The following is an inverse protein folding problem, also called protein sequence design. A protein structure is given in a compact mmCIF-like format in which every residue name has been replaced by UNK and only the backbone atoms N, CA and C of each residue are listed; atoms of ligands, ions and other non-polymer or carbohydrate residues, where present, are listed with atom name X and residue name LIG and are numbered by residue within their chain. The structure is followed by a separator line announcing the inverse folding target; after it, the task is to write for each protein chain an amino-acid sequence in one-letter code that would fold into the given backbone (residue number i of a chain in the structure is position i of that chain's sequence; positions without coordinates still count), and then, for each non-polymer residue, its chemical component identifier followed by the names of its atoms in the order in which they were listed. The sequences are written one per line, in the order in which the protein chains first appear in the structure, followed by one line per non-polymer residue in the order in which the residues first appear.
data_IF_573253483976
#
_entry.id   IF_573253483976
#
_cell.length_a   1.000
_cell.length_b   1.000
_cell.length_c   1.000
_cell.angle_alpha   90.00
_cell.angle_beta   90.00
_cell.angle_gamma   90.00
#
_symmetry.space_group_name_H-M   'P 1'
#
loop_
_entity.id
_entity.type
_entity.pdbx_description
1 polymer ?
#
# COMPACT_ATOMS: atom_id res chain seq x y z
N UNK A 1 19.98 -41.32 -20.07
CA UNK A 1 19.36 -41.25 -18.96
C UNK A 1 18.98 -40.26 -18.61
N UNK A 2 17.62 -39.59 -18.95
CA UNK A 2 17.08 -38.84 -18.80
C UNK A 2 16.50 -38.47 -17.23
N UNK A 3 17.15 -37.73 -16.16
CA UNK A 3 17.19 -37.70 -15.03
C UNK A 3 16.12 -36.21 -14.96
N UNK A 4 15.07 -36.25 -15.00
CA UNK A 4 13.89 -35.29 -14.98
C UNK A 4 14.27 -34.90 -13.28
N UNK A 5 14.13 -33.70 -12.96
CA UNK A 5 14.17 -33.02 -11.72
C UNK A 5 12.60 -33.25 -10.83
N UNK A 6 13.17 -34.22 -9.51
CA UNK A 6 12.49 -34.94 -8.97
C UNK A 6 11.30 -33.58 -8.73
N UNK A 7 10.04 -34.22 -8.98
CA UNK A 7 8.89 -33.45 -8.69
C UNK A 7 8.75 -33.01 -7.11
N UNK A 8 8.69 -31.28 -7.53
CA UNK A 8 9.19 -30.77 -6.01
C UNK A 8 7.67 -31.04 -5.35
N UNK A 9 8.29 -31.77 -3.80
CA UNK A 9 7.67 -32.32 -2.61
C UNK A 9 5.83 -31.74 -3.13
N UNK A 10 4.95 -32.35 -3.21
CA UNK A 10 3.45 -32.34 -3.02
C UNK A 10 3.43 -31.26 -2.28
N UNK A 11 2.84 -29.81 -2.14
CA UNK A 11 2.40 -29.19 -0.74
C UNK A 11 1.34 -29.85 -0.59
N UNK A 12 0.49 -29.30 1.38
CA UNK A 12 -0.85 -29.92 1.29
C UNK A 12 -1.52 -28.75 0.73
N UNK A 13 -1.17 -27.48 0.23
CA UNK A 13 -2.21 -26.39 -0.48
C UNK A 13 -1.48 -26.26 -1.47
N UNK A 14 -2.34 -26.36 -2.66
CA UNK A 14 -1.76 -26.22 -4.03
C UNK A 14 -2.46 -24.97 -4.78
N UNK A 15 -2.33 -23.97 -5.12
CA UNK A 15 -2.49 -23.06 -6.43
C UNK A 15 -2.75 -23.32 -7.70
N UNK A 16 -3.89 -22.85 -8.47
CA UNK A 16 -3.92 -23.15 -9.74
C UNK A 16 -4.35 -22.10 -10.38
N UNK A 17 -3.30 -22.23 -12.08
CA UNK A 17 -4.47 -21.19 -12.53
C UNK A 17 -5.55 -21.75 -13.16
N UNK A 18 -6.24 -21.14 -13.97
CA UNK A 18 -7.25 -21.18 -14.91
C UNK A 18 -7.23 -22.56 -15.62
N UNK A 19 -6.18 -22.64 -15.86
CA UNK A 19 -5.90 -23.91 -17.54
C UNK A 19 -6.09 -25.58 -16.43
N UNK A 20 -5.78 -25.36 -14.89
CA UNK A 20 -5.67 -26.18 -13.70
C UNK A 20 -4.16 -26.90 -13.81
N UNK A 21 -3.09 -25.79 -14.42
CA UNK A 21 -1.73 -26.08 -14.01
C UNK A 21 -1.87 -25.58 -12.61
N UNK A 22 -0.62 -26.37 -11.65
CA UNK A 22 -0.15 -25.96 -10.30
C UNK A 22 0.83 -24.97 -10.75
N UNK A 23 0.49 -23.73 -10.03
CA UNK A 23 1.26 -22.34 -10.21
C UNK A 23 2.28 -22.28 -9.05
N UNK A 24 1.97 -22.73 -7.63
CA UNK A 24 2.16 -22.54 -6.59
C UNK A 24 2.00 -23.23 -5.43
N UNK A 25 2.33 -23.32 -4.63
CA UNK A 25 1.94 -24.01 -3.31
C UNK A 25 2.56 -24.21 -2.29
N UNK A 26 2.20 -24.52 -0.82
CA UNK A 26 2.35 -24.25 0.43
C UNK A 26 2.06 -25.15 1.41
N UNK A 27 2.61 -25.71 3.01
CA UNK A 27 1.88 -26.18 3.52
C UNK A 27 1.26 -25.61 4.38
N UNK A 28 0.53 -25.60 5.07
CA UNK A 28 -0.58 -25.38 5.80
C UNK A 28 -0.84 -26.19 7.07
N UNK A 29 -0.98 -26.06 8.19
CA UNK A 29 -1.35 -26.95 9.24
C UNK A 29 -2.74 -26.67 9.86
N UNK A 30 -3.87 -26.39 9.33
CA UNK A 30 -4.68 -26.10 9.75
C UNK A 30 -5.03 -24.95 10.41
N UNK A 31 -4.31 -24.36 10.35
CA UNK A 31 -4.24 -22.77 11.34
C UNK A 31 -4.93 -21.61 10.18
N UNK A 32 -4.81 -22.04 9.00
CA UNK A 32 -4.98 -20.27 8.44
C UNK A 32 -6.38 -20.74 7.79
N UNK A 33 -6.92 -19.67 8.22
CA UNK A 33 -8.51 -19.67 7.59
C UNK A 33 -8.54 -19.17 6.17
N UNK A 34 -9.63 -19.43 5.29
CA UNK A 34 -9.92 -18.91 3.78
C UNK A 34 -9.61 -16.56 4.09
N UNK A 35 -10.63 -16.70 4.78
CA UNK A 35 -10.19 -15.14 4.71
C UNK A 35 -9.22 -14.60 5.08
N UNK A 36 -8.01 -15.03 6.37
CA UNK A 36 -6.78 -15.02 6.15
C UNK A 36 -5.92 -15.15 4.98
N UNK A 37 -6.03 -15.97 4.43
CA UNK A 37 -5.28 -16.25 3.13
C UNK A 37 -5.81 -15.60 1.94
N UNK A 38 -6.53 -15.70 2.18
CA UNK A 38 -7.34 -14.24 1.25
C UNK A 38 -7.04 -12.57 1.28
N UNK A 39 -6.30 -12.31 2.42
CA UNK A 39 -6.14 -11.04 2.72
C UNK A 39 -4.65 -11.32 2.36
N UNK A 40 -3.86 -11.89 2.21
CA UNK A 40 -2.23 -12.42 2.30
C UNK A 40 -2.05 -12.07 0.71
N UNK A 41 -2.97 -13.17 -0.25
CA UNK A 41 -3.18 -12.78 -1.61
C UNK A 41 -3.37 -11.42 -1.94
N UNK A 42 -4.43 -10.61 -1.72
CA UNK A 42 -4.46 -9.36 -1.92
C UNK A 42 -3.13 -8.57 -1.86
N UNK A 43 -2.05 -8.94 -0.78
CA UNK A 43 -1.25 -8.00 -0.76
C UNK A 43 -0.09 -8.84 -1.78
N UNK A 44 -0.05 -9.74 -2.42
CA UNK A 44 0.81 -10.31 -3.38
C UNK A 44 0.41 -9.97 -4.75
N UNK A 45 -1.28 -10.37 -5.10
CA UNK A 45 -1.66 -10.27 -6.51
C UNK A 45 -1.81 -9.10 -6.83
N UNK A 46 -1.20 -8.30 -7.53
CA UNK A 46 -0.97 -7.19 -8.46
C UNK A 46 -1.89 -7.55 -9.50
N UNK A 47 -2.83 -7.21 -9.95
CA UNK A 47 -3.49 -7.22 -11.18
C UNK A 47 -4.20 -6.28 -12.18
N UNK A 48 -4.32 -5.89 -13.46
CA UNK A 48 -4.94 -4.57 -13.52
C UNK A 48 -6.81 -5.01 -13.83
N UNK A 49 -6.79 -6.39 -13.76
CA UNK A 49 -8.32 -7.37 -13.82
C UNK A 49 -8.75 -7.80 -12.79
N UNK A 50 -9.55 -7.64 -12.20
CA UNK A 50 -10.16 -7.95 -11.37
C UNK A 50 -10.37 -9.42 -10.77
N UNK A 51 -9.60 -9.76 -9.40
CA UNK A 51 -9.18 -11.28 -9.50
C UNK A 51 -10.37 -11.66 -8.44
N UNK A 52 -9.99 -13.21 -8.11
CA UNK A 52 -11.10 -14.31 -7.19
C UNK A 52 -10.58 -15.50 -6.98
N UNK A 53 -10.21 -15.88 -6.13
CA UNK A 53 -10.24 -17.08 -5.40
C UNK A 53 -11.60 -17.92 -5.67
N UNK A 54 -11.52 -19.29 -6.13
CA UNK A 54 -12.50 -19.75 -6.20
C UNK A 54 -11.76 -21.48 -5.62
N UNK A 55 -13.03 -22.31 -4.77
CA UNK A 55 -12.48 -23.89 -4.56
C UNK A 55 -12.68 -24.40 -5.65
N UNK A 56 -11.43 -25.46 -6.04
CA UNK A 56 -10.68 -26.61 -7.38
C UNK A 56 -11.56 -27.49 -6.50
N UNK A 57 -12.51 -28.34 -7.38
CA UNK A 57 -12.01 -30.53 -7.02
C UNK A 57 -11.66 -30.42 -7.77
N UNK A 58 -10.65 -31.05 -7.56
CA UNK A 58 -9.36 -31.99 -7.98
C UNK A 58 -9.67 -33.77 -8.60
N UNK A 59 -11.36 -33.88 -8.14
CA UNK A 59 -11.94 -35.37 -8.83
C UNK A 59 -12.32 -34.70 -10.06
N UNK A 60 -13.27 -33.61 -10.61
CA UNK A 60 -14.09 -33.44 -11.21
C UNK A 60 -13.14 -32.31 -12.36
N UNK A 61 -12.36 -31.77 -11.98
CA UNK A 61 -11.47 -30.80 -12.65
C UNK A 61 -12.74 -29.78 -12.85
N UNK A 62 -13.25 -28.84 -11.80
CA UNK A 62 -14.21 -27.75 -11.79
C UNK A 62 -14.26 -26.95 -10.80
N UNK A 63 -14.18 -25.70 -11.14
CA UNK A 63 -14.09 -24.83 -10.38
C UNK A 63 -15.43 -24.65 -9.22
N UNK A 64 -15.73 -24.87 -8.03
CA UNK A 64 -16.79 -24.61 -6.96
C UNK A 64 -16.91 -23.23 -6.75
N UNK A 65 -17.51 -23.39 -5.25
CA UNK A 65 -17.44 -21.51 -5.29
C UNK A 65 -16.38 -20.61 -5.12
N UNK A 66 -16.84 -19.41 -5.06
CA UNK A 66 -16.20 -18.34 -5.09
C UNK A 66 -15.31 -18.73 -3.22
N UNK A 67 -14.09 -18.36 -2.65
CA UNK A 67 -13.80 -18.42 -1.68
C UNK A 67 -13.05 -17.81 -0.96
N UNK A 68 -13.35 -16.92 -0.02
CA UNK A 68 -14.62 -17.59 0.84
C UNK A 68 -15.76 -17.29 -0.15
N UNK A 69 -16.90 -17.88 0.81
CA UNK A 69 -18.02 -17.74 0.42
C UNK A 69 -19.08 -16.44 0.49
N UNK A 70 -18.06 -16.14 1.52
CA UNK A 70 -18.91 -14.54 1.95
C UNK A 70 -17.92 -13.54 1.73
N UNK A 71 -16.95 -14.08 0.93
CA UNK A 71 -16.35 -12.60 0.14
C UNK A 71 -16.64 -12.13 -0.94
N UNK A 72 -17.98 -10.98 -1.12
CA UNK A 72 -17.41 -9.71 -0.84
C UNK A 72 -16.44 -9.27 -0.13
N UNK A 73 -15.34 -9.46 -0.28
CA UNK A 73 -13.94 -8.56 -0.65
C UNK A 73 -14.56 -7.93 -1.64
N UNK A 74 -15.60 -6.80 -1.20
CA UNK A 74 -15.56 -5.58 -1.91
C UNK A 74 -14.13 -5.01 -0.96
N UNK A 75 -13.95 -4.17 -1.99
CA UNK A 75 -12.34 -3.45 -1.45
C UNK A 75 -13.60 -2.31 -0.50
N UNK A 76 -14.04 -2.58 0.66
CA UNK A 76 -15.13 -2.03 1.22
C UNK A 76 -14.80 -0.30 1.34
N UNK A 77 -13.22 -0.30 1.44
CA UNK A 77 -12.69 1.02 1.55
C UNK A 77 -13.00 2.03 0.05
N UNK A 78 -13.27 1.04 -1.24
CA UNK A 78 -13.27 1.75 -1.97
C UNK A 78 -14.99 2.61 -2.71
N UNK A 79 -15.44 1.00 -1.90
CA UNK A 79 -16.99 1.71 -1.49
C UNK A 79 -17.60 2.79 -0.77
N UNK A 80 -16.84 2.74 0.53
CA UNK A 80 -16.77 3.56 1.64
C UNK A 80 -16.50 5.17 0.70
N UNK A 81 -15.22 5.57 0.42
CA UNK A 81 -14.76 6.50 -0.06
C UNK A 81 -15.85 6.78 -1.39
N UNK A 82 -16.09 6.59 -2.22
CA UNK A 82 -17.29 6.65 -3.20
C UNK A 82 -18.60 6.85 -2.66
N UNK A 83 -19.01 6.07 -1.85
CA UNK A 83 -20.07 6.91 -1.45
C UNK A 83 -20.29 8.22 -0.31
N UNK A 84 -18.64 8.32 0.60
CA UNK A 84 -18.36 9.66 1.08
C UNK A 84 -18.39 10.69 0.30
N UNK A 85 -17.38 10.17 -0.75
CA UNK A 85 -16.94 11.65 -1.63
C UNK A 85 -17.79 11.98 -2.85
N UNK A 86 -18.15 10.40 -3.79
CA UNK A 86 -19.31 11.18 -4.33
C UNK A 86 -18.63 12.09 -5.59
N UNK A 87 -17.32 12.60 -5.64
CA UNK A 87 -16.67 13.22 -6.42
C UNK A 87 -15.22 13.12 -6.22
N UNK A 88 -14.47 13.56 -7.56
CA UNK A 88 -12.99 13.70 -7.21
C UNK A 88 -12.80 14.69 -6.15
N UNK A 89 -12.27 14.60 -5.26
CA UNK A 89 -12.36 15.66 -3.98
C UNK A 89 -10.81 16.88 -4.33
N UNK A 90 -9.82 16.58 -5.37
CA UNK A 90 -9.52 17.61 -6.20
C UNK A 90 -9.74 18.57 -7.06
N UNK A 91 -10.72 18.13 -8.36
CA UNK A 91 -11.08 18.68 -9.01
C UNK A 91 -12.60 19.05 -9.20
N UNK A 92 -13.26 18.03 -8.10
CA UNK A 92 -14.77 18.40 -8.56
C UNK A 92 -15.70 17.80 -8.97
N UNK A 93 -14.81 16.56 -9.72
CA UNK A 93 -15.20 15.57 -11.01
C UNK A 93 -16.29 14.63 -10.48
N UNK A 94 -17.68 15.10 -10.81
CA UNK A 94 -18.42 13.92 -10.70
C UNK A 94 -19.14 12.76 -11.96
N UNK A 95 -19.18 12.02 -11.46
CA UNK A 95 -19.27 11.01 -12.86
C UNK A 95 -20.46 10.50 -12.54
N UNK A 96 -21.06 9.76 -13.44
CA UNK A 96 -22.42 8.98 -13.58
C UNK A 96 -21.93 7.60 -13.33
N UNK A 97 -20.79 7.01 -13.21
CA UNK A 97 -20.16 5.73 -12.79
C UNK A 97 -18.77 6.38 -11.97
N UNK A 98 -18.02 5.19 -11.46
CA UNK A 98 -17.10 5.72 -10.76
C UNK A 98 -15.60 5.36 -11.73
N UNK A 99 -16.13 5.30 -12.76
CA UNK A 99 -15.33 4.66 -13.99
C UNK A 99 -13.72 5.55 -14.43
N UNK A 100 -13.93 7.34 -14.03
CA UNK A 100 -13.03 8.11 -14.10
C UNK A 100 -12.38 8.88 -12.83
N UNK A 101 -13.06 7.93 -12.00
CA UNK A 101 -12.53 8.12 -10.18
C UNK A 101 -11.79 6.86 -9.49
N UNK A 102 -10.64 7.06 -8.73
CA UNK A 102 -9.90 6.28 -7.75
C UNK A 102 -9.87 6.54 -6.80
N UNK A 103 -9.51 5.50 -6.02
CA UNK A 103 -9.46 6.11 -4.97
C UNK A 103 -7.89 5.56 -3.90
N UNK A 104 -7.36 6.40 -3.47
CA UNK A 104 -6.21 6.36 -3.29
C UNK A 104 -6.07 6.72 -1.45
N UNK A 105 -4.86 5.92 -0.95
CA UNK A 105 -4.21 6.67 0.30
C UNK A 105 -3.71 7.21 0.93
N UNK A 106 -3.87 7.71 1.67
CA UNK A 106 -3.06 8.88 1.75
C UNK A 106 -1.54 9.04 2.55
N UNK A 107 -2.00 8.04 3.28
CA UNK A 107 -0.12 7.25 3.73
C UNK A 107 -0.74 5.78 3.39
N UNK A 108 0.54 5.62 2.54
CA UNK A 108 0.41 4.38 1.33
C UNK A 108 0.37 2.84 2.31
N UNK A 109 -0.75 2.20 1.98
CA UNK A 109 -0.97 0.62 2.18
C UNK A 109 0.36 0.16 2.72
N UNK A 110 1.15 0.02 1.93
CA UNK A 110 2.46 -0.97 1.73
C UNK A 110 3.23 -0.77 2.59
N UNK A 111 3.39 0.44 3.82
CA UNK A 111 4.00 1.04 4.71
C UNK A 111 4.11 1.25 5.75
N UNK A 112 2.94 -0.24 6.13
CA UNK A 112 1.81 -0.72 7.53
C UNK A 112 2.88 -0.70 8.85
N UNK A 113 4.06 -0.98 8.32
CA UNK A 113 4.98 -1.24 9.79
C UNK A 113 4.76 0.65 10.04
N UNK A 114 5.26 1.17 8.87
CA UNK A 114 5.74 2.81 9.33
C UNK A 114 4.40 3.19 10.48
N UNK A 115 3.23 3.09 9.11
CA UNK A 115 1.94 3.58 10.18
C UNK A 115 1.92 3.42 11.46
N UNK A 116 1.92 1.72 11.98
CA UNK A 116 1.87 1.68 12.82
C UNK A 116 2.82 2.55 14.10
N UNK A 117 4.33 2.54 13.62
CA UNK A 117 5.44 3.03 14.33
C UNK A 117 4.73 4.43 14.50
N UNK A 118 4.16 5.00 13.59
CA UNK A 118 3.84 6.71 13.99
C UNK A 118 2.79 6.78 14.32
N UNK A 119 2.06 5.90 15.24
CA UNK A 119 0.74 5.39 15.74
C UNK A 119 -0.60 6.07 15.54
N UNK A 120 -0.39 6.02 13.99
CA UNK A 120 -1.63 6.32 13.10
C UNK A 120 -2.65 5.11 13.64
N UNK A 121 -3.18 4.40 14.05
CA UNK A 121 -4.42 3.09 14.34
C UNK A 121 -4.26 4.03 15.50
N UNK A 122 -4.04 4.71 16.18
CA UNK A 122 -4.32 5.13 17.75
C UNK A 122 -5.44 6.35 17.36
N UNK A 123 -5.02 7.21 16.43
CA UNK A 123 -5.70 8.59 16.12
C UNK A 123 -6.80 8.26 15.12
N UNK A 124 -7.20 7.09 14.52
CA UNK A 124 -8.41 6.76 13.65
C UNK A 124 -9.46 6.78 14.68
N UNK A 125 -10.59 7.84 14.44
CA UNK A 125 -11.71 7.77 14.97
C UNK A 125 -13.16 7.09 14.15
N UNK A 126 -12.67 6.85 13.00
CA UNK A 126 -14.02 5.80 12.36
C UNK A 126 -14.71 4.56 13.13
N UNK A 127 -15.47 4.73 12.97
CA UNK A 127 -16.65 3.44 14.04
C UNK A 127 -16.95 2.80 13.28
N UNK A 128 -16.59 2.47 11.77
CA UNK A 128 -17.32 1.25 11.26
C UNK A 128 -16.23 -0.09 11.52
N UNK A 129 -16.96 -1.30 11.04
CA UNK A 129 -16.53 -2.39 11.34
C UNK A 129 -14.52 -2.47 11.35
N UNK A 130 -14.08 -2.69 12.11
CA UNK A 130 -12.71 -3.36 12.16
C UNK A 130 -12.32 -3.81 10.85
N UNK A 131 -12.98 -4.81 10.25
CA UNK A 131 -12.81 -5.90 9.27
C UNK A 131 -13.04 -4.88 7.77
N UNK A 132 -13.82 -3.83 8.14
CA UNK A 132 -13.85 -2.64 6.77
C UNK A 132 -13.10 -1.52 6.81
N UNK A 133 -12.14 -1.67 7.89
CA UNK A 133 -10.99 -0.60 8.19
C UNK A 133 -9.69 -0.91 7.45
N UNK A 134 -9.34 -2.20 7.24
CA UNK A 134 -8.43 -3.10 6.96
C UNK A 134 -7.60 -3.72 8.42
N UNK A 135 -8.95 -4.06 9.12
CA UNK A 135 -8.13 -4.46 10.60
C UNK A 135 -7.64 -4.45 11.88
N UNK A 136 -7.02 -4.26 12.68
CA UNK A 136 -6.14 -3.77 13.89
C UNK A 136 -5.20 -2.71 13.37
N UNK A 137 -4.94 -2.48 12.15
CA UNK A 137 -4.08 -1.38 11.65
C UNK A 137 -4.80 -0.01 11.77
N UNK A 138 -6.41 -0.48 10.93
CA UNK A 138 -7.05 0.32 10.46
C UNK A 138 -6.72 1.53 9.52
N UNK A 139 -5.90 1.12 8.45
CA UNK A 139 -4.82 1.62 7.39
C UNK A 139 -6.16 1.68 6.28
N UNK A 140 -7.47 0.89 6.41
CA UNK A 140 -8.12 1.14 5.28
C UNK A 140 -9.54 1.70 5.33
N UNK A 141 -9.10 2.72 6.67
CA UNK A 141 -10.10 3.85 6.99
C UNK A 141 -10.21 4.72 5.98
N UNK A 142 -11.75 5.52 5.73
CA UNK A 142 -12.17 6.59 5.28
C UNK A 142 -11.20 7.88 5.48
N UNK A 143 -10.75 8.14 6.65
CA UNK A 143 -9.84 8.78 7.28
C UNK A 143 -8.12 9.06 6.84
N UNK A 144 -8.17 7.43 5.52
CA UNK A 144 -6.80 7.62 5.37
C UNK A 144 -7.00 7.29 3.12
N UNK A 145 -8.47 7.68 3.26
CA UNK A 145 -8.36 7.44 1.76
C UNK A 145 -8.88 8.53 1.08
N UNK A 146 -8.57 9.07 -0.50
CA UNK A 146 -9.43 9.81 -0.59
C UNK A 146 -10.02 9.79 -2.14
N UNK A 147 -11.21 10.28 -2.77
CA UNK A 147 -11.16 9.50 -4.27
C UNK A 147 -10.74 10.92 -5.40
N UNK A 148 -9.78 10.70 -6.04
CA UNK A 148 -9.65 11.29 -6.95
C UNK A 148 -9.87 11.12 -8.56
N UNK A 149 -9.01 12.15 -9.42
CA UNK A 149 -9.35 11.72 -10.89
C UNK A 149 -8.40 10.53 -11.06
N UNK A 150 -8.83 9.14 -12.05
CA UNK A 150 -8.11 8.34 -11.91
C UNK A 150 -6.71 8.58 -12.70
N UNK A 151 -6.19 10.00 -13.55
CA UNK A 151 -5.02 10.46 -14.33
C UNK A 151 -4.01 10.73 -12.74
N UNK A 152 -4.40 11.49 -11.74
CA UNK A 152 -4.32 11.67 -11.03
C UNK A 152 -3.18 10.54 -9.75
N UNK A 153 -3.80 9.48 -9.82
CA UNK A 153 -3.15 8.59 -8.89
C UNK A 153 -2.20 8.28 -8.86
N UNK A 154 -0.95 7.82 -9.99
CA UNK A 154 0.43 7.67 -10.39
C UNK A 154 1.24 8.90 -9.54
N UNK A 155 0.68 10.63 -10.24
CA UNK A 155 1.25 11.70 -9.37
C UNK A 155 0.89 11.89 -7.99
N UNK A 156 -0.26 10.93 -7.49
CA UNK A 156 0.20 11.32 -5.97
C UNK A 156 0.63 9.93 -5.47
N UNK A 157 0.78 8.76 -5.89
CA UNK A 157 1.34 7.66 -5.33
C UNK A 157 3.44 8.29 -4.98
N UNK A 158 3.14 8.94 -6.04
CA UNK A 158 4.36 9.56 -6.58
C UNK A 158 4.98 11.00 -6.22
N UNK A 159 4.35 11.11 -5.06
CA UNK A 159 4.15 12.43 -4.02
C UNK A 159 4.52 13.97 -5.14
N UNK A 160 3.65 13.71 -6.19
CA UNK A 160 4.17 15.03 -7.16
C UNK A 160 3.22 16.37 -7.00
N UNK A 161 2.12 16.03 -5.91
CA UNK A 161 1.36 16.86 -5.36
C UNK A 161 1.27 16.22 -4.18
N UNK A 162 0.71 17.68 -3.44
CA UNK A 162 0.43 17.44 -1.88
C UNK A 162 -0.25 18.11 -1.56
N UNK A 163 -1.17 17.82 -0.37
CA UNK A 163 -2.33 18.83 0.38
C UNK A 163 -2.02 19.26 1.97
N UNK A 164 -1.76 20.80 2.09
CA UNK A 164 -1.53 21.36 3.13
C UNK A 164 -2.67 21.67 4.01
N UNK A 165 -3.22 20.74 5.22
CA UNK A 165 -4.37 21.32 6.08
C UNK A 165 -4.37 22.66 6.47
N UNK A 166 -3.44 23.07 6.92
CA UNK A 166 -3.22 24.35 7.27
C UNK A 166 -3.16 25.58 6.65
N UNK A 167 -3.72 25.18 5.57
CA UNK A 167 -3.72 26.26 4.55
C UNK A 167 -4.50 26.23 3.37
N UNK A 168 -6.29 25.65 4.62
CA UNK A 168 -7.47 25.77 3.90
C UNK A 168 -7.19 24.20 2.61
N UNK A 169 -6.19 23.41 3.21
CA UNK A 169 -6.43 21.96 2.14
C UNK A 169 -5.93 22.41 0.51
N UNK A 170 -4.89 23.74 0.70
CA UNK A 170 -4.27 23.98 -0.69
C UNK A 170 -3.51 22.99 -0.97
N UNK A 171 -4.16 22.74 -2.02
CA UNK A 171 -3.09 21.64 -2.81
C UNK A 171 -1.95 22.74 -3.44
N UNK A 172 -0.36 21.65 -3.62
CA UNK A 172 0.45 22.28 -4.07
C UNK A 172 1.20 21.36 -5.03
N UNK A 173 1.65 21.35 -6.49
CA UNK A 173 2.36 20.41 -7.07
C UNK A 173 3.94 20.78 -7.18
N UNK A 174 4.47 19.56 -6.93
CA UNK A 174 6.20 19.68 -7.04
C UNK A 174 6.58 19.78 -8.28
N UNK A 175 6.13 19.02 -9.17
CA UNK A 175 6.11 18.85 -10.64
C UNK A 175 5.68 19.66 -11.55
N UNK A 176 6.55 19.85 -12.80
CA UNK A 176 5.39 19.92 -13.78
C UNK A 176 4.39 19.61 -14.30
N UNK A 177 3.17 19.73 -15.10
CA UNK A 177 2.44 18.71 -15.50
C UNK A 177 1.27 18.55 -14.46
N UNK A 178 0.92 19.15 -13.70
CA UNK A 178 0.03 19.17 -12.36
C UNK A 178 -0.48 20.62 -12.73
N UNK A 179 -0.46 21.69 -13.38
CA UNK A 179 -1.02 23.05 -13.29
C UNK A 179 -2.14 22.96 -13.35
N UNK A 180 -3.29 22.39 -13.38
CA UNK A 180 -5.08 22.15 -13.10
C UNK A 180 -5.11 21.92 -12.37
N UNK A 181 -4.70 21.12 -11.37
CA UNK A 181 -4.52 21.46 -10.11
C UNK A 181 -3.70 22.24 -9.03
N UNK A 182 -2.55 22.69 -9.24
CA UNK A 182 -1.98 23.29 -8.85
C UNK A 182 -2.77 25.00 -8.04
N UNK A 183 -2.66 24.89 -6.56
CA UNK A 183 -3.45 26.16 -5.93
C UNK A 183 -5.21 25.47 -5.73
N UNK A 184 -5.46 24.65 -6.16
CA UNK A 184 -6.88 24.43 -5.79
C UNK A 184 -7.27 24.16 -4.83
N UNK A 185 -8.29 23.49 -3.90
CA UNK A 185 -8.74 23.45 -2.56
C UNK A 185 -9.02 21.98 -2.65
N UNK A 186 -8.84 20.98 -1.46
CA UNK A 186 -9.44 19.71 -1.54
C UNK A 186 -10.88 19.96 -0.77
N UNK A 187 -11.36 19.59 -1.70
CA UNK A 187 -13.07 19.65 -1.73
C UNK A 187 -13.67 19.03 -0.43
N UNK A 188 -14.03 19.26 0.85
CA UNK A 188 -14.82 18.86 2.04
C UNK A 188 -15.63 18.64 2.37
N UNK A 189 -16.12 19.60 1.77
CA UNK A 189 -17.55 20.98 2.17
C UNK A 189 -19.04 19.86 2.11
N UNK A 190 -18.91 18.65 1.89
CA UNK A 190 -19.81 17.40 1.97
C UNK A 190 -19.87 16.42 3.05
N UNK A 191 -18.79 16.17 3.26
CA UNK A 191 -18.15 15.78 4.67
C UNK A 191 -18.75 16.06 5.80
N UNK A 192 -20.17 15.67 6.29
CA UNK A 192 -20.29 16.30 7.85
C UNK A 192 -20.25 15.99 8.96
N UNK A 193 -19.68 14.65 9.03
CA UNK A 193 -19.25 13.68 10.49
C UNK A 193 -17.38 14.04 10.46
N UNK A 194 -16.95 14.72 11.59
CA UNK A 194 -15.85 14.23 11.77
C UNK A 194 -15.20 13.10 11.62
N UNK A 195 -15.64 12.21 12.39
CA UNK A 195 -15.19 10.70 12.12
C UNK A 195 -14.55 10.27 10.78
N UNK A 196 -15.30 10.81 9.83
CA UNK A 196 -15.36 10.45 8.05
C UNK A 196 -14.43 11.14 7.49
N UNK A 197 -14.38 12.75 8.04
CA UNK A 197 -13.10 13.68 7.67
C UNK A 197 -11.64 12.38 7.48
N UNK A 198 -10.73 13.12 6.59
CA UNK A 198 -9.63 12.91 6.22
C UNK A 198 -8.67 13.01 7.23
N UNK A 199 -8.04 12.62 7.91
CA UNK A 199 -6.69 12.87 9.13
C UNK A 199 -5.67 13.77 8.72
N UNK A 200 -6.05 15.32 9.39
CA UNK A 200 -4.77 16.15 9.02
C UNK A 200 -3.66 15.53 9.19
N UNK A 201 -3.05 14.48 9.95
CA UNK A 201 -1.71 14.55 10.74
C UNK A 201 -1.32 13.08 9.13
N UNK A 202 -2.31 12.74 8.31
CA UNK A 202 -1.69 11.94 7.18
C UNK A 202 -1.60 12.86 6.06
N UNK A 203 -2.33 14.44 5.99
CA UNK A 203 -1.80 15.09 4.83
C UNK A 203 -0.76 15.60 5.16
N UNK A 204 -0.56 16.18 6.37
CA UNK A 204 1.04 16.73 6.85
C UNK A 204 1.92 15.95 6.25
N UNK A 205 1.88 14.22 6.78
CA UNK A 205 2.98 13.79 6.28
C UNK A 205 3.01 13.36 4.64
N UNK A 206 1.85 12.84 3.85
CA UNK A 206 1.59 12.84 2.74
C UNK A 206 2.52 14.57 2.12
N UNK A 207 2.37 15.75 2.41
CA UNK A 207 2.88 16.62 1.68
C UNK A 207 4.50 17.06 1.98
N UNK A 208 4.49 16.70 3.48
CA UNK A 208 6.10 16.87 3.81
C UNK A 208 6.74 15.34 3.18
N UNK A 209 6.61 14.40 3.20
CA UNK A 209 7.10 13.76 1.82
C UNK A 209 7.26 14.35 0.48
N UNK A 210 6.39 14.88 0.23
CA UNK A 210 5.99 15.56 -0.84
C UNK A 210 7.30 16.73 -1.37
N UNK A 211 7.59 16.89 -0.37
CA UNK A 211 8.55 18.20 -0.06
C UNK A 211 9.99 17.50 -0.25
N UNK A 212 10.14 16.66 0.70
CA UNK A 212 11.13 15.84 0.80
C UNK A 212 11.65 15.75 -0.59
N UNK A 213 11.28 15.06 -1.11
CA UNK A 213 11.12 14.09 -2.66
C UNK A 213 11.60 15.36 -3.56
N UNK A 214 10.96 16.45 -3.45
CA UNK A 214 11.17 17.14 -4.94
C UNK A 214 12.37 18.70 -4.23
N UNK A 215 12.67 18.74 -3.01
CA UNK A 215 12.52 20.44 -2.81
C UNK A 215 14.42 19.86 -3.18
N UNK A 216 15.09 20.38 -4.23
CA UNK A 216 16.39 20.06 -4.55
C UNK A 216 16.85 21.50 -4.19
N UNK A 217 18.07 21.98 -4.08
CA UNK A 217 18.85 23.02 -4.18
C UNK A 217 19.53 23.56 -6.15
N UNK A 218 19.39 24.52 -6.08
CA UNK A 218 19.71 25.15 -7.67
C UNK A 218 21.28 24.66 -8.54
N UNK A 219 22.48 23.83 -6.77
CA UNK A 219 23.29 23.12 -7.63
C UNK A 219 23.52 21.62 -6.84
N UNK A 220 22.39 20.90 -7.35
CA UNK A 220 22.29 19.31 -6.61
C UNK A 220 22.67 18.94 -7.99
N UNK A 221 23.95 18.86 -9.06
CA UNK A 221 23.99 17.39 -10.01
C UNK A 221 24.22 16.08 -10.07
N UNK A 222 22.77 15.59 -10.00
CA UNK A 222 22.55 14.78 -10.29
C UNK A 222 22.48 13.94 -8.83
N UNK A 223 21.80 12.72 -8.78
CA UNK A 223 21.34 11.74 -8.84
C UNK A 223 19.10 10.90 -8.86
N UNK A 224 19.41 10.27 -9.82
CA UNK A 224 17.80 10.03 -10.06
C UNK A 224 17.66 8.48 -9.07
N UNK A 225 16.02 8.36 -8.49
CA UNK A 225 15.37 7.10 -8.68
C UNK A 225 16.37 6.02 -8.54
N UNK A 226 16.50 5.68 -9.93
CA UNK A 226 17.27 4.85 -11.01
C UNK A 226 18.53 4.52 -10.25
N UNK A 227 19.42 5.49 -10.09
CA UNK A 227 20.52 5.65 -9.22
C UNK A 227 20.80 5.11 -8.21
N UNK A 228 19.48 5.21 -6.93
CA UNK A 228 19.53 4.87 -5.40
C UNK A 228 19.11 3.19 -5.85
N UNK A 229 18.14 2.76 -6.61
CA UNK A 229 17.62 1.35 -7.00
C UNK A 229 19.30 0.78 -7.03
N UNK A 230 19.82 1.24 -7.74
CA UNK A 230 20.98 0.72 -8.25
C UNK A 230 22.31 0.42 -7.15
N UNK A 231 22.24 1.33 -5.98
CA UNK A 231 22.63 1.03 -4.26
C UNK A 231 22.07 0.25 -3.85
N UNK A 232 20.44 0.09 -3.89
CA UNK A 232 19.85 -0.33 -2.82
C UNK A 232 19.11 -1.25 -3.21
N UNK A 233 19.00 -1.78 -4.53
CA UNK A 233 17.77 -3.02 -4.50
C UNK A 233 18.82 -4.61 -4.99
N UNK A 234 19.77 -4.96 -4.40
CA UNK A 234 20.18 -6.39 -3.77
C UNK A 234 20.65 -5.99 -2.32
N UNK A 235 19.81 -5.67 -1.31
CA UNK A 235 20.32 -5.56 -0.13
C UNK A 235 21.60 -5.42 0.61
N UNK A 236 22.64 -5.30 -0.48
CA UNK A 236 23.91 -4.71 -0.05
C UNK A 236 24.34 -3.15 0.13
N UNK A 237 24.34 -2.43 0.65
CA UNK A 237 25.76 -1.19 1.15
C UNK A 237 26.84 -1.41 0.54
N UNK A 238 27.05 -0.48 -0.63
CA UNK A 238 28.15 -0.15 -0.95
C UNK A 238 28.69 1.13 -0.25
N UNK A 239 28.76 0.91 1.12
CA UNK A 239 29.96 1.91 1.79
C UNK A 239 30.79 2.64 1.58
N UNK A 240 31.41 2.26 0.24
CA UNK A 240 32.82 2.69 -0.09
C UNK A 240 32.55 4.75 -0.79
N UNK A 241 31.33 4.68 -1.44
CA UNK A 241 30.67 6.17 -1.61
C UNK A 241 30.77 7.12 -0.68
N UNK A 242 31.94 7.77 -0.10
CA UNK A 242 31.93 8.57 0.63
C UNK A 242 31.13 9.89 0.38
N UNK A 243 30.79 10.47 -0.77
CA UNK A 243 29.74 11.37 -1.11
C UNK A 243 28.47 11.12 -1.22
N UNK A 244 28.38 9.95 -0.78
CA UNK A 244 27.07 9.10 -0.28
C UNK A 244 27.26 9.37 1.24
N UNK A 245 27.17 8.52 1.85
CA UNK A 245 27.93 8.59 3.34
C UNK A 245 28.37 9.37 4.11
N UNK A 246 28.94 10.23 3.54
CA UNK A 246 29.98 11.70 4.09
C UNK A 246 28.66 12.90 4.10
N UNK A 247 27.16 12.79 3.58
CA UNK A 247 26.24 13.62 4.02
C UNK A 247 25.26 13.79 5.13
N UNK A 248 24.75 14.16 5.87
CA UNK A 248 23.44 14.25 6.67
C UNK A 248 22.88 13.36 6.03
N UNK A 249 21.88 13.22 5.22
CA UNK A 249 20.62 12.54 4.76
C UNK A 249 21.49 11.41 4.48
N UNK A 250 22.30 11.02 4.02
CA UNK A 250 23.28 9.56 3.85
C UNK A 250 23.51 8.59 5.00
N UNK A 251 23.70 9.30 6.18
CA UNK A 251 24.04 8.99 7.19
C UNK A 251 22.54 8.57 8.05
N UNK A 252 21.23 9.48 8.10
CA UNK A 252 20.40 9.46 8.90
C UNK A 252 19.47 8.22 7.53
N UNK A 253 19.57 8.18 6.60
CA UNK A 253 19.33 6.78 6.01
C UNK A 253 19.56 5.63 6.01
N UNK A 254 21.65 5.37 6.27
CA UNK A 254 21.96 4.41 6.74
C UNK A 254 21.69 3.81 8.10
N UNK A 255 21.00 4.67 9.23
CA UNK A 255 21.05 4.71 10.65
C UNK A 255 19.35 3.96 10.43
N UNK A 256 18.08 4.21 9.65
CA UNK A 256 17.04 3.91 9.48
C UNK A 256 16.98 2.67 9.11
N UNK A 257 18.08 2.52 8.24
CA UNK A 257 17.59 0.93 7.30
C UNK A 257 18.08 0.30 7.93
N UNK A 258 19.45 0.32 8.81
CA UNK A 258 20.03 -0.60 10.12
C UNK A 258 19.17 -0.95 11.42
N UNK A 259 18.44 0.13 11.65
CA UNK A 259 17.39 0.17 12.59
C UNK A 259 16.16 -1.12 11.95
N UNK A 260 15.98 -0.40 10.84
CA UNK A 260 15.16 -1.82 9.98
C UNK A 260 15.42 -3.52 10.33
N UNK A 261 16.50 -3.60 9.50
CA UNK A 261 17.59 -4.49 9.78
C UNK A 261 17.57 -5.35 11.57
N UNK A 262 17.79 -4.74 12.14
CA UNK A 262 18.19 -4.87 13.50
C UNK A 262 17.00 -5.33 14.02
N UNK A 263 15.87 -5.06 13.80
CA UNK A 263 14.67 -5.46 14.17
C UNK A 263 14.06 -6.29 13.51
N UNK A 264 14.27 -6.78 12.46
CA UNK A 264 13.96 -8.06 11.25
C UNK A 264 14.37 -8.58 12.00
N UNK A 265 16.11 -8.89 12.11
CA UNK A 265 17.26 -10.20 13.05
C UNK A 265 16.54 -10.47 14.20
N UNK A 266 15.79 -9.05 15.31
CA UNK A 266 15.41 -9.25 16.39
C UNK A 266 14.33 -10.50 16.83
N UNK A 267 13.44 -9.79 15.85
CA UNK A 267 12.04 -10.90 15.68
C UNK A 267 12.48 -12.10 14.85
N UNK A 268 12.85 -12.28 14.07
CA UNK A 268 13.77 -13.33 13.57
C UNK A 268 14.32 -14.54 14.77
N UNK A 269 15.49 -13.86 15.61
CA UNK A 269 16.10 -14.69 16.95
C UNK A 269 14.67 -15.11 17.43
N UNK A 270 13.73 -14.15 17.93
CA UNK A 270 12.08 -14.76 18.99
C UNK A 270 11.86 -15.14 18.81
N UNK A 271 11.31 -15.71 17.27
CA UNK A 271 10.51 -16.53 16.54
C UNK A 271 11.48 -18.02 16.41
N UNK A 272 12.64 -17.93 16.41
CA UNK A 272 13.80 -19.03 16.18
C UNK A 272 13.49 -19.59 17.74
N UNK A 273 13.37 -18.54 18.75
CA UNK A 273 13.70 -19.17 20.37
C UNK A 273 12.57 -20.05 20.60
N UNK A 274 11.16 -19.15 19.75
CA UNK A 274 9.98 -19.97 20.35
C UNK A 274 9.58 -21.16 19.59
N UNK A 275 9.88 -21.33 18.22
CA UNK A 275 10.34 -22.55 17.84
C UNK A 275 10.98 -23.73 18.62
N UNK A 276 11.98 -23.50 19.28
CA UNK A 276 13.05 -24.57 19.97
C UNK A 276 12.48 -25.07 21.01
N UNK A 277 11.41 -24.75 21.76
CA UNK A 277 11.08 -25.28 23.10
C UNK A 277 9.63 -26.18 22.96
#
# INVERSE_FOLDING_TARGET
MDSRPDRLQRRNVEVYDFDGAVIAGFWQYGTLQWAEFYRYLFQFVVSATPWSVFSYDTTTMQHGAVCPSDVQIEHHYRSRAYKRDGKCLITGLKTQTYSRLQVAHIFPRAHDIEWIRKGYPSKITDDEDISCMGGPTKIDSVQNIITMRSDLHDAWDNYEFGVDPNNNYRITAFTNGNEDINGCHLQLDHIEDPKHFPLDDLFTDHFVQGLFKHLKGAGELGRTYEEFDDTFGDGNFDLSDAKIWGTREGKERLELELLGRLYDRRLSEQNAAAMGT
#
